data_IF_957229023491
#
_entry.id   IF_957229023491
#
_cell.length_a   1.000
_cell.length_b   1.000
_cell.length_c   1.000
_cell.angle_alpha   90.00
_cell.angle_beta   90.00
_cell.angle_gamma   90.00
#
_symmetry.space_group_name_H-M   'P 1'
#
loop_
_entity.id
_entity.type
_entity.pdbx_description
1 polymer ?
#
# COMPACT_ATOMS: atom_id res chain seq x y z
N UNK A 1 -10.66 13.38 -0.72
CA UNK A 1 -11.79 12.41 -1.29
C UNK A 1 -11.05 11.07 -0.66
N UNK A 2 -11.65 9.81 0.11
CA UNK A 2 -11.11 8.54 0.59
C UNK A 2 -11.18 7.51 0.06
N UNK A 3 -9.79 7.61 -1.00
CA UNK A 3 -9.73 7.23 -2.59
C UNK A 3 -9.48 5.74 -2.47
N UNK A 4 -9.20 5.01 -0.78
CA UNK A 4 -8.93 3.70 -0.59
C UNK A 4 -10.20 3.03 -1.00
N UNK A 5 -11.37 3.03 -1.20
CA UNK A 5 -12.07 2.67 -1.38
C UNK A 5 -12.33 2.39 -3.20
N UNK A 6 -11.58 2.91 -3.49
CA UNK A 6 -11.80 3.16 -5.15
C UNK A 6 -10.58 2.25 -5.30
N UNK A 7 -9.49 2.22 -4.93
CA UNK A 7 -8.23 1.21 -4.65
C UNK A 7 -8.60 -0.23 -4.57
N UNK A 8 -9.20 -0.65 -2.55
CA UNK A 8 -9.85 -1.73 -2.83
C UNK A 8 -10.41 -2.30 -3.98
N UNK A 9 -11.62 -1.71 -4.65
CA UNK A 9 -12.33 -1.75 -5.40
C UNK A 9 -11.73 -2.31 -6.77
N UNK A 10 -10.93 -1.62 -7.05
CA UNK A 10 -9.58 -1.58 -8.61
C UNK A 10 -8.95 -3.09 -8.40
N UNK A 11 -8.50 -3.30 -6.79
CA UNK A 11 -7.67 -4.48 -6.39
C UNK A 11 -8.86 -5.53 -6.02
N UNK A 12 -10.00 -5.54 -6.56
CA UNK A 12 -11.20 -6.80 -6.56
C UNK A 12 -11.01 -7.81 -7.71
N UNK A 13 -10.77 -7.00 -8.82
CA UNK A 13 -10.30 -7.21 -10.23
C UNK A 13 -9.50 -8.41 -10.64
N UNK A 14 -9.59 -9.39 -11.78
CA UNK A 14 -8.78 -10.63 -11.35
C UNK A 14 -7.55 -10.57 -12.03
N UNK A 15 -7.38 -9.19 -12.94
CA UNK A 15 -5.97 -8.93 -13.52
C UNK A 15 -6.03 -7.40 -13.26
N UNK A 16 -4.71 -6.84 -12.70
CA UNK A 16 -4.37 -5.38 -12.46
C UNK A 16 -3.54 -5.28 -13.49
N UNK A 17 -3.48 -4.19 -13.84
CA UNK A 17 -2.21 -4.06 -15.07
C UNK A 17 -1.14 -3.42 -13.77
N UNK A 18 0.05 -3.65 -14.03
CA UNK A 18 1.43 -3.40 -13.37
C UNK A 18 1.64 -2.05 -13.15
N UNK A 19 1.15 -0.88 -14.05
CA UNK A 19 1.08 0.83 -14.05
C UNK A 19 -0.08 0.88 -12.92
N UNK A 20 -1.22 0.33 -12.91
CA UNK A 20 -2.23 0.77 -12.05
C UNK A 20 -1.68 0.34 -10.08
N UNK A 21 -1.11 -0.91 -10.22
CA UNK A 21 -0.20 -1.41 -8.92
C UNK A 21 0.25 -0.37 -8.61
N UNK A 22 1.46 0.32 -9.19
CA UNK A 22 2.29 0.65 -8.76
C UNK A 22 1.64 2.32 -8.64
N UNK A 23 0.58 2.53 -8.80
CA UNK A 23 -0.24 3.99 -8.79
C UNK A 23 -0.62 4.10 -7.46
N UNK A 24 -1.42 2.51 -7.47
CA UNK A 24 -1.89 2.57 -6.10
C UNK A 24 -1.41 2.51 -4.62
N UNK A 25 0.04 2.20 -5.42
CA UNK A 25 1.11 1.73 -3.81
C UNK A 25 2.11 2.87 -3.55
N UNK A 26 1.90 4.15 -4.83
CA UNK A 26 2.57 5.57 -4.35
C UNK A 26 1.55 6.41 -3.63
N UNK A 27 0.48 6.00 -4.35
CA UNK A 27 -1.21 6.76 -3.58
C UNK A 27 -0.85 6.46 -1.52
N UNK A 28 -0.87 5.45 -1.63
CA UNK A 28 -0.51 4.88 -0.08
C UNK A 28 0.86 5.18 0.42
N UNK A 29 1.81 4.77 0.14
CA UNK A 29 3.24 5.17 0.10
C UNK A 29 3.28 6.65 0.93
N UNK A 30 2.36 7.64 -0.20
CA UNK A 30 2.43 8.89 0.04
C UNK A 30 1.55 9.25 0.97
N UNK A 31 0.59 8.58 1.65
CA UNK A 31 -0.68 9.30 2.28
C UNK A 31 0.12 9.57 3.96
N UNK A 32 -0.31 10.95 4.17
CA UNK A 32 0.11 11.34 5.18
C UNK A 32 -0.52 10.65 6.68
N UNK A 33 -2.02 10.47 6.43
CA UNK A 33 -3.21 9.93 6.74
C UNK A 33 -2.76 8.46 7.60
N UNK A 34 -2.32 7.81 6.50
CA UNK A 34 -1.66 6.29 6.72
C UNK A 34 -0.19 6.35 7.53
N UNK A 35 0.98 7.09 7.22
CA UNK A 35 1.83 6.87 7.33
C UNK A 35 2.39 8.56 7.31
N UNK A 36 2.32 8.68 8.98
CA UNK A 36 2.54 10.25 9.87
C UNK A 36 4.10 10.31 9.86
N UNK A 37 5.51 9.09 9.76
CA UNK A 37 6.56 9.30 9.57
C UNK A 37 7.12 8.17 7.98
N UNK A 38 8.04 8.04 7.36
CA UNK A 38 8.46 7.43 6.60
C UNK A 38 8.97 5.73 7.20
N UNK A 39 9.29 5.89 8.44
CA UNK A 39 9.31 4.80 9.05
C UNK A 39 8.36 4.14 9.33
N UNK A 40 7.17 4.87 9.60
CA UNK A 40 5.95 4.05 9.71
C UNK A 40 5.59 2.89 8.44
N UNK A 41 5.93 3.48 7.20
CA UNK A 41 5.57 2.51 6.00
C UNK A 41 6.29 1.05 6.38
N UNK A 42 7.47 1.08 7.20
CA UNK A 42 8.27 -0.13 7.13
C UNK A 42 7.37 -1.47 7.27
N UNK A 43 6.59 -1.83 7.77
CA UNK A 43 5.66 -2.70 8.42
C UNK A 43 5.30 -3.02 6.68
N UNK A 44 4.32 -2.01 6.30
CA UNK A 44 3.60 -2.22 4.65
C UNK A 44 4.61 -2.99 4.10
N UNK A 45 5.69 -2.62 3.77
CA UNK A 45 7.04 -3.20 2.74
C UNK A 45 7.33 -4.18 3.30
N UNK A 46 7.30 -4.65 4.57
CA UNK A 46 7.92 -6.59 4.40
C UNK A 46 6.60 -7.09 4.43
N UNK A 47 5.53 -6.49 4.61
CA UNK A 47 4.39 -7.57 4.60
C UNK A 47 4.02 -8.02 3.30
N UNK A 48 3.68 -6.60 2.29
CA UNK A 48 3.10 -6.60 1.23
C UNK A 48 4.02 -6.93 0.19
N UNK A 49 5.75 -6.26 0.10
CA UNK A 49 6.39 -6.19 -0.76
C UNK A 49 7.61 -7.62 -0.40
N UNK A 50 7.23 -7.94 0.88
CA UNK A 50 8.68 -8.63 1.40
C UNK A 50 9.98 -8.29 0.97
N UNK A 51 10.22 -6.96 1.30
CA UNK A 51 11.48 -5.95 1.28
C UNK A 51 12.05 -5.28 2.42
N UNK A 52 12.91 -5.10 2.73
CA UNK A 52 13.85 -4.68 3.78
C UNK A 52 14.99 -3.18 3.32
N UNK A 53 14.50 -2.05 3.47
CA UNK A 53 15.11 -1.63 2.44
C UNK A 53 16.24 -0.53 3.35
N UNK A 54 17.39 -0.24 3.11
CA UNK A 54 18.78 0.14 3.77
C UNK A 54 17.97 1.47 4.82
N UNK A 55 18.77 2.39 5.54
CA UNK A 55 18.14 2.91 6.61
C UNK A 55 18.04 4.32 5.26
N UNK A 56 19.32 4.73 4.64
CA UNK A 56 19.00 5.62 3.78
C UNK A 56 18.05 5.91 3.01
N UNK A 57 17.56 4.72 2.26
CA UNK A 57 16.28 4.98 1.62
C UNK A 57 14.98 5.06 2.32
N UNK A 58 14.73 4.62 3.63
CA UNK A 58 13.55 5.11 4.49
C UNK A 58 14.18 6.23 4.97
N UNK A 59 14.99 6.83 5.34
CA UNK A 59 14.76 8.66 5.58
C UNK A 59 13.94 9.30 4.49
N UNK A 60 13.73 8.75 3.16
CA UNK A 60 13.35 9.38 2.13
C UNK A 60 11.89 8.79 1.75
N UNK A 61 10.74 9.60 1.53
CA UNK A 61 9.67 8.92 1.26
C UNK A 61 9.65 8.74 -0.65
N UNK A 62 10.59 9.56 -1.10
CA UNK A 62 10.63 9.65 -2.75
C UNK A 62 11.41 8.32 -2.86
N UNK A 63 12.63 8.19 -2.12
CA UNK A 63 13.16 6.95 -2.42
C UNK A 63 12.61 5.78 -1.92
N UNK A 64 11.89 5.73 -0.94
CA UNK A 64 10.92 4.29 -1.13
C UNK A 64 9.99 3.83 -1.93
N UNK A 65 9.48 4.99 -2.44
CA UNK A 65 8.66 5.16 -3.53
C UNK A 65 9.24 4.49 -5.11
N UNK A 66 10.14 5.39 -5.48
CA UNK A 66 11.54 4.71 -6.61
C UNK A 66 11.36 3.47 -6.56
N UNK A 67 12.13 3.15 -5.35
CA UNK A 67 12.85 1.72 -5.20
C UNK A 67 11.78 0.36 -5.39
N UNK A 68 10.20 0.90 -4.46
CA UNK A 68 8.95 -0.16 -4.53
C UNK A 68 8.65 -0.17 -6.04
N UNK A 69 8.51 1.27 -6.89
CA UNK A 69 8.23 1.06 -8.13
C UNK A 69 8.97 0.21 -8.92
N UNK A 70 10.53 0.30 -8.56
CA UNK A 70 11.60 -0.73 -9.47
C UNK A 70 10.97 -2.66 -9.49
N UNK A 71 10.76 -2.00 -8.27
CA UNK A 71 11.03 -4.06 -7.68
C UNK A 71 9.48 -4.28 -8.32
N UNK A 72 8.30 -3.56 -8.17
CA UNK A 72 6.88 -4.16 -8.73
C UNK A 72 7.49 -3.44 -10.45
N UNK A 73 7.75 -3.28 -11.04
CA UNK A 73 8.13 -3.37 -12.51
C UNK A 73 9.09 -4.53 -12.56
N UNK A 74 10.10 -4.79 -12.27
CA UNK A 74 10.81 -5.55 -12.55
C UNK A 74 10.25 -7.21 -12.44
N UNK A 75 9.12 -7.26 -10.92
CA UNK A 75 8.77 -7.86 -11.35
C UNK A 75 7.63 -9.11 -12.23
N UNK A 76 7.25 -10.99 -11.79
CA UNK A 76 6.79 -11.22 -12.39
C UNK A 76 5.17 -11.63 -12.19
N UNK A 77 4.20 -11.93 -13.17
CA UNK A 77 2.99 -12.00 -12.95
C UNK A 77 2.19 -12.67 -11.96
N UNK A 78 3.14 -13.92 -11.28
CA UNK A 78 2.81 -14.41 -10.08
C UNK A 78 3.02 -13.09 -9.03
N UNK A 79 4.18 -12.82 -8.55
CA UNK A 79 4.71 -12.04 -8.06
C UNK A 79 3.82 -10.81 -7.78
N UNK A 80 3.22 -10.37 -8.76
CA UNK A 80 2.28 -8.83 -8.75
C UNK A 80 1.14 -9.50 -8.58
N UNK A 81 0.33 -10.90 -8.82
CA UNK A 81 -0.87 -11.14 -8.23
C UNK A 81 -0.81 -10.95 -6.50
N UNK A 82 0.63 -11.64 -5.96
CA UNK A 82 0.74 -11.70 -4.68
C UNK A 82 0.64 -10.40 -3.44
N UNK A 83 1.12 -9.51 -4.59
CA UNK A 83 1.53 -7.71 -3.89
C UNK A 83 0.21 -7.52 -3.89
N UNK A 84 -1.03 -7.51 -5.46
CA UNK A 84 -2.44 -7.21 -5.52
C UNK A 84 -2.83 -7.90 -4.13
N UNK A 85 -2.76 -9.05 -4.07
CA UNK A 85 -3.54 -9.54 -3.07
C UNK A 85 -3.52 -8.90 -1.70
N UNK A 86 -2.04 -8.71 -1.22
CA UNK A 86 -1.44 -8.27 0.32
C UNK A 86 -2.43 -6.83 0.28
N UNK A 87 -2.13 -6.41 -1.17
CA UNK A 87 -2.37 -4.72 -0.58
C UNK A 87 -4.26 -4.55 -0.61
N UNK A 88 -4.82 -5.20 -1.25
CA UNK A 88 -5.97 -5.47 -0.88
C UNK A 88 -6.27 -5.46 0.37
N UNK A 89 -6.03 -6.53 1.05
CA UNK A 89 -6.30 -7.20 2.31
C UNK A 89 -5.81 -5.86 3.24
N UNK A 90 -4.87 -5.40 3.50
CA UNK A 90 -4.29 -3.92 3.38
C UNK A 90 -5.25 -3.01 3.75
N UNK A 91 -5.73 -2.69 2.65
CA UNK A 91 -6.88 -1.60 2.72
C UNK A 91 -7.98 -2.32 3.05
N UNK A 92 -8.51 -3.52 2.81
CA UNK A 92 -9.92 -3.85 3.20
C UNK A 92 -10.25 -3.94 4.71
N UNK A 93 -8.94 -4.00 5.12
CA UNK A 93 -8.68 -4.31 7.06
C UNK A 93 -9.06 -2.92 7.65
N UNK A 94 -7.43 -1.84 6.76
CA UNK A 94 -7.70 -0.34 7.19
C UNK A 94 -9.15 -0.24 7.36
N UNK A 95 -10.22 0.05 5.93
CA UNK A 95 -11.60 0.17 6.35
C UNK A 95 -12.17 -0.15 7.19
N UNK A 96 -12.43 -1.35 7.11
CA UNK A 96 -13.06 -1.87 8.52
C UNK A 96 -12.99 -1.50 9.70
N UNK A 97 -11.04 -1.28 10.21
CA UNK A 97 -11.29 -0.87 11.62
C UNK A 97 -11.45 0.89 11.60
N UNK A 98 -11.08 1.44 10.68
CA UNK A 98 -11.94 3.05 10.54
C UNK A 98 -13.32 2.81 10.63
N UNK A 99 -14.28 2.02 9.99
CA UNK A 99 -15.51 1.96 10.49
C UNK A 99 -16.09 1.78 11.82
N UNK A 100 -15.37 0.80 12.24
CA UNK A 100 -15.53 0.49 13.51
C UNK A 100 -14.98 1.23 15.28
N UNK A 101 -14.32 2.01 14.35
CA UNK A 101 -14.17 3.48 15.61
C UNK A 101 -14.85 4.52 15.44
N UNK A 102 -15.73 4.84 14.27
CA UNK A 102 -16.42 5.70 14.48
C UNK A 102 -17.79 5.38 14.86
N UNK A 103 -18.58 4.65 15.05
CA UNK A 103 -19.92 3.64 15.69
C UNK A 103 -19.50 3.63 17.66
N UNK A 104 -18.26 3.87 18.10
CA UNK A 104 -17.93 3.77 19.23
C UNK A 104 -17.65 5.56 19.49
N UNK A 105 -18.25 6.74 18.90
CA UNK A 105 -18.25 7.93 19.06
C UNK A 105 -19.08 8.63 19.77
N UNK A 106 -20.40 7.96 20.20
CA UNK A 106 -21.65 8.82 20.70
C UNK A 106 -21.88 7.96 22.20
N UNK A 107 -21.48 8.43 23.09
CA UNK A 107 -21.95 8.63 24.86
C UNK A 107 -20.93 9.89 25.17
#
# INVERSE_FOLDING_TARGET
MNNLVIFRNELKNRIVPKYKLIGITCEILLSRELFKNNIDTVPLLEEIFSVKYKEYVIKNRTAIIARTTRLINESDEPTIYQYKKKLYSFIDEYLRKKASHNDNGHY
#
